data_IF_060433246821
#
_entry.id   IF_060433246821
#
_cell.length_a   1.000
_cell.length_b   1.000
_cell.length_c   1.000
_cell.angle_alpha   90.00
_cell.angle_beta   90.00
_cell.angle_gamma   90.00
#
_symmetry.space_group_name_H-M   'P 1'
#
loop_
_entity.id
_entity.type
_entity.pdbx_description
1 polymer ?
#
# COMPACT_ATOMS: atom_id res chain seq x y z
N UNK A 1 -15.84 -18.00 47.35
CA UNK A 1 -16.45 -19.08 47.94
C UNK A 1 -17.18 -19.09 46.93
N UNK A 2 -17.22 -20.63 45.81
CA UNK A 2 -18.50 -20.99 45.56
C UNK A 2 -19.17 -20.15 44.19
N UNK A 3 -20.06 -21.26 43.16
CA UNK A 3 -19.81 -22.44 42.78
C UNK A 3 -20.87 -22.49 41.64
N UNK A 4 -20.63 -22.70 40.17
CA UNK A 4 -20.56 -24.00 39.60
C UNK A 4 -22.20 -24.49 39.50
N UNK A 5 -22.64 -24.32 38.60
CA UNK A 5 -23.24 -25.22 37.25
C UNK A 5 -24.30 -24.53 35.87
N UNK A 6 -24.48 -25.11 35.38
CA UNK A 6 -24.90 -26.01 34.68
C UNK A 6 -23.65 -26.75 33.30
N UNK A 7 -23.57 -28.32 33.64
CA UNK A 7 -22.89 -29.00 31.99
C UNK A 7 -24.08 -29.37 31.20
N UNK A 8 -23.85 -29.41 29.75
CA UNK A 8 -24.26 -30.25 29.26
C UNK A 8 -22.94 -31.28 28.30
N UNK A 9 -22.67 -32.57 28.61
CA UNK A 9 -21.68 -33.61 27.95
C UNK A 9 -22.67 -34.13 27.26
N UNK A 10 -22.25 -34.32 25.62
CA UNK A 10 -22.67 -35.29 25.06
C UNK A 10 -21.05 -34.72 24.16
N UNK A 11 -20.01 -35.77 23.23
CA UNK A 11 -19.63 -37.25 23.57
C UNK A 11 -19.10 -37.58 23.09
N UNK A 12 -17.64 -37.72 22.65
CA UNK A 12 -16.67 -38.50 21.89
C UNK A 12 -15.39 -38.63 22.09
N UNK A 13 -14.94 -39.54 22.90
CA UNK A 13 -13.45 -39.55 23.02
C UNK A 13 -13.16 -39.91 22.08
N UNK A 14 -11.56 -39.59 21.40
CA UNK A 14 -10.32 -40.50 21.61
C UNK A 14 -9.03 -39.88 20.81
N UNK A 15 -8.13 -39.93 20.95
CA UNK A 15 -7.04 -39.32 20.71
C UNK A 15 -6.36 -38.39 21.21
N UNK A 16 -5.66 -38.61 22.27
CA UNK A 16 -4.49 -37.79 22.31
C UNK A 16 -3.02 -37.45 21.58
N UNK A 17 -2.32 -36.45 20.89
CA UNK A 17 -1.42 -36.42 20.28
C UNK A 17 -1.30 -34.94 20.20
N UNK A 18 -0.15 -34.16 20.72
CA UNK A 18 0.43 -33.05 19.69
C UNK A 18 0.09 -31.83 20.54
N UNK A 19 0.35 -31.17 21.31
CA UNK A 19 0.35 -29.63 21.81
C UNK A 19 1.64 -29.21 21.00
N UNK A 20 1.25 -28.69 19.44
CA UNK A 20 1.79 -28.00 18.60
C UNK A 20 1.08 -27.49 17.40
N UNK A 21 0.07 -28.16 17.13
CA UNK A 21 -0.43 -27.64 15.66
C UNK A 21 -1.65 -26.83 15.24
N UNK A 22 -2.36 -26.40 17.17
CA UNK A 22 -3.50 -25.24 17.14
C UNK A 22 -3.79 -24.24 16.67
N UNK A 23 -2.34 -23.11 16.35
CA UNK A 23 -2.32 -21.97 16.30
C UNK A 23 -1.98 -21.61 14.88
N UNK A 24 -1.70 -22.57 14.23
CA UNK A 24 -1.49 -22.46 12.14
C UNK A 24 -2.53 -22.82 11.74
N UNK A 25 -3.55 -22.91 11.90
CA UNK A 25 -4.93 -22.95 11.38
C UNK A 25 -5.97 -22.39 11.36
N UNK A 26 -5.85 -21.49 12.79
CA UNK A 26 -6.86 -20.34 13.14
C UNK A 26 -6.31 -19.13 12.36
N UNK A 27 -5.43 -18.81 11.96
CA UNK A 27 -4.79 -17.23 10.89
C UNK A 27 -5.22 -17.66 9.40
N UNK A 28 -4.73 -19.00 9.09
CA UNK A 28 -5.05 -19.08 7.70
C UNK A 28 -6.27 -18.58 7.39
N UNK A 29 -7.84 -19.24 8.12
CA UNK A 29 -8.99 -19.31 8.11
C UNK A 29 -9.61 -17.47 8.38
N UNK A 30 -8.88 -16.56 9.11
CA UNK A 30 -9.22 -15.60 9.35
C UNK A 30 -8.52 -14.36 8.35
N UNK A 31 -7.08 -14.88 7.73
CA UNK A 31 -7.00 -13.73 6.71
C UNK A 31 -7.56 -14.02 5.23
N UNK A 32 -8.13 -15.09 4.92
CA UNK A 32 -9.22 -15.39 3.90
C UNK A 32 -10.50 -14.76 3.93
N UNK A 33 -11.11 -15.02 5.01
CA UNK A 33 -12.16 -14.12 5.68
C UNK A 33 -11.79 -12.68 5.22
N UNK A 34 -10.83 -12.20 5.82
CA UNK A 34 -10.36 -10.55 5.48
C UNK A 34 -10.55 -10.14 3.82
N UNK A 35 -9.90 -10.90 2.96
CA UNK A 35 -9.48 -10.64 1.95
C UNK A 35 -10.95 -10.88 1.03
N UNK A 36 -11.73 -12.03 1.20
CA UNK A 36 -13.07 -12.51 0.85
C UNK A 36 -14.12 -11.34 0.96
N UNK A 37 -14.07 -10.00 2.74
CA UNK A 37 -15.08 -9.66 3.15
C UNK A 37 -14.62 -7.89 2.17
N UNK A 38 -13.41 -7.86 2.20
CA UNK A 38 -13.13 -6.65 1.29
C UNK A 38 -13.18 -7.11 -0.35
N UNK A 39 -13.56 -8.00 -0.51
CA UNK A 39 -13.37 -8.11 -1.81
C UNK A 39 -15.04 -7.73 -2.54
N UNK A 40 -15.81 -7.94 -1.13
CA UNK A 40 -17.21 -7.27 -2.02
C UNK A 40 -17.26 -5.50 -1.53
N UNK A 41 -16.22 -4.80 -0.91
CA UNK A 41 -16.32 -3.42 -0.99
C UNK A 41 -15.45 -2.85 -2.68
N UNK A 42 -17.19 -3.09 -3.27
CA UNK A 42 -17.13 -2.19 -4.47
C UNK A 42 -15.68 -1.64 -5.22
N UNK A 43 -15.76 -3.22 -5.86
CA UNK A 43 -14.34 -2.95 -7.43
C UNK A 43 -15.66 -1.98 -8.09
N UNK A 44 -14.90 -0.76 -8.54
CA UNK A 44 -16.01 0.32 -9.28
C UNK A 44 -15.82 -0.45 -10.81
N UNK A 45 -17.08 -1.12 -10.61
CA UNK A 45 -17.70 -1.74 -11.74
C UNK A 45 -17.98 -0.38 -13.07
N UNK A 46 -17.50 -0.42 -14.05
CA UNK A 46 -17.92 0.79 -14.88
C UNK A 46 -17.60 1.79 -14.49
N UNK A 47 -18.01 3.09 -15.28
CA UNK A 47 -17.94 4.69 -15.38
C UNK A 47 -18.80 5.13 -14.50
N UNK A 48 -19.17 4.45 -13.47
CA UNK A 48 -20.46 5.37 -12.24
C UNK A 48 -20.26 6.19 -11.90
N UNK A 49 -21.31 7.31 -12.43
CA UNK A 49 -21.04 8.50 -11.74
C UNK A 49 -20.79 8.73 -10.08
N UNK A 50 -20.79 7.20 -9.06
CA UNK A 50 -20.25 7.68 -8.60
C UNK A 50 -18.81 7.02 -7.88
N UNK A 51 -18.20 6.72 -8.80
CA UNK A 51 -16.88 6.33 -8.61
C UNK A 51 -16.00 8.10 -8.97
N UNK A 52 -16.61 8.52 -9.91
CA UNK A 52 -16.55 10.16 -9.82
C UNK A 52 -16.57 11.17 -8.98
N UNK A 53 -17.87 10.77 -8.43
CA UNK A 53 -18.22 11.62 -6.84
C UNK A 53 -17.36 11.39 -5.72
N UNK A 54 -17.24 10.17 -5.94
CA UNK A 54 -16.05 9.58 -4.83
C UNK A 54 -14.93 10.68 -4.85
N UNK A 55 -14.39 10.63 -5.81
CA UNK A 55 -12.57 11.28 -6.40
C UNK A 55 -12.95 12.65 -6.31
N UNK A 56 -14.25 13.28 -6.63
CA UNK A 56 -14.05 14.83 -6.21
C UNK A 56 -14.23 15.16 -4.96
N UNK A 57 -14.90 14.36 -4.10
CA UNK A 57 -15.18 14.46 -2.88
C UNK A 57 -13.95 14.29 -2.34
N UNK A 58 -12.69 13.20 -2.07
CA UNK A 58 -11.30 13.38 -2.24
C UNK A 58 -10.83 14.06 -2.47
N UNK A 59 -10.52 14.70 -3.39
CA UNK A 59 -9.97 15.92 -3.85
C UNK A 59 -10.37 17.04 -2.71
N UNK A 60 -11.82 17.43 -2.50
CA UNK A 60 -11.89 18.26 -1.11
C UNK A 60 -11.22 17.82 -0.17
N UNK A 61 -11.15 16.88 0.25
CA UNK A 61 -10.57 16.60 1.36
C UNK A 61 -9.27 16.63 1.83
N UNK A 62 -8.47 16.31 0.56
CA UNK A 62 -6.95 16.67 0.11
C UNK A 62 -7.01 18.49 0.24
N UNK A 63 -7.89 19.41 0.09
CA UNK A 63 -7.28 20.38 0.31
C UNK A 63 -7.59 20.93 2.23
N UNK A 64 -7.62 20.23 2.53
CA UNK A 64 -7.39 20.32 3.87
C UNK A 64 -5.91 21.04 4.46
N UNK A 65 -5.70 22.25 5.66
CA UNK A 65 -4.32 22.90 5.61
C UNK A 65 -3.84 22.01 6.60
N UNK A 66 -4.15 21.22 7.03
CA UNK A 66 -3.13 20.10 7.36
C UNK A 66 -2.10 18.84 6.70
N UNK A 67 -2.32 18.65 5.20
CA UNK A 67 -2.05 17.84 4.22
C UNK A 67 -0.77 18.73 3.86
N UNK A 68 0.63 17.80 3.33
CA UNK A 68 1.74 18.28 3.08
C UNK A 68 1.83 17.54 2.14
N UNK A 69 1.37 16.45 1.51
CA UNK A 69 1.38 15.21 0.54
C UNK A 69 1.78 16.22 -0.71
N UNK A 70 2.61 15.48 -1.42
CA UNK A 70 3.01 15.47 -3.09
C UNK A 70 1.90 15.52 -3.79
N UNK A 71 0.83 14.08 -3.09
CA UNK A 71 -0.29 13.95 -3.80
C UNK A 71 -0.90 15.57 -4.12
N UNK A 72 -0.86 16.52 -2.66
CA UNK A 72 -1.70 17.66 -2.84
C UNK A 72 -1.60 18.59 -4.04
N UNK A 73 0.45 18.47 -3.76
CA UNK A 73 0.67 19.11 -4.52
C UNK A 73 0.61 19.26 -5.97
N UNK A 74 0.75 18.18 -6.33
CA UNK A 74 0.43 17.79 -7.94
C UNK A 74 -1.26 17.13 -8.40
N UNK A 75 -1.70 17.09 -7.37
CA UNK A 75 -3.30 16.73 -8.28
C UNK A 75 -3.75 18.05 -8.08
N UNK A 76 -3.97 18.86 -9.42
CA UNK A 76 -4.35 19.88 -9.48
C UNK A 76 -5.71 19.41 -10.08
N UNK A 77 -7.34 20.16 -9.87
CA UNK A 77 -8.38 19.75 -10.30
C UNK A 77 -8.06 19.72 -11.84
N UNK A 78 -7.04 20.20 -12.94
CA UNK A 78 -6.77 20.03 -14.39
C UNK A 78 -6.56 18.15 -14.40
N UNK A 79 -5.54 18.19 -13.48
CA UNK A 79 -5.47 16.30 -13.81
C UNK A 79 -6.15 15.81 -13.09
N UNK A 80 -7.24 15.79 -12.10
CA UNK A 80 -8.47 15.13 -11.62
C UNK A 80 -9.50 15.28 -12.98
N UNK A 81 -9.55 16.22 -13.46
CA UNK A 81 -10.71 16.10 -14.56
C UNK A 81 -10.08 15.40 -15.89
N UNK A 82 -9.02 15.16 -16.05
CA UNK A 82 -7.87 14.74 -16.77
C UNK A 82 -7.98 13.23 -16.80
N UNK A 83 -7.84 12.59 -15.37
CA UNK A 83 -7.50 11.30 -14.99
C UNK A 83 -9.04 10.78 -14.69
N UNK A 84 -9.73 11.44 -13.90
CA UNK A 84 -10.95 10.99 -13.09
C UNK A 84 -12.48 9.80 -14.17
N UNK A 85 -11.90 9.94 -15.40
CA UNK A 85 -12.82 8.56 -16.40
C UNK A 85 -11.73 7.76 -16.80
N UNK A 86 -10.51 7.40 -16.63
CA UNK A 86 -9.67 6.89 -16.64
C UNK A 86 -9.42 5.47 -16.13
N UNK A 87 -9.40 4.30 -16.77
CA UNK A 87 -9.16 2.79 -16.31
C UNK A 87 -8.18 2.23 -16.78
N UNK A 88 -7.66 1.04 -16.37
CA UNK A 88 -6.53 0.03 -16.78
C UNK A 88 -6.84 -1.17 -16.99
N UNK A 89 -6.21 -1.90 -17.60
CA UNK A 89 -6.96 -3.07 -18.20
C UNK A 89 -7.55 -4.22 -17.37
N UNK A 90 -6.69 -3.57 -16.38
CA UNK A 90 -6.76 -4.86 -14.92
C UNK A 90 -8.03 -4.20 -14.19
N UNK A 91 -9.14 -2.67 -14.20
CA UNK A 91 -10.09 -2.20 -13.68
C UNK A 91 -9.46 -1.06 -12.76
N UNK A 92 -8.21 -0.67 -12.41
CA UNK A 92 -7.66 0.29 -11.34
C UNK A 92 -8.19 1.94 -11.95
N UNK A 93 -8.64 2.14 -10.87
CA UNK A 93 -8.90 4.62 -11.11
C UNK A 93 -8.15 4.62 -10.45
N UNK A 94 -8.45 6.30 -10.56
CA UNK A 94 -7.59 6.94 -9.85
C UNK A 94 -8.13 6.92 -8.77
N UNK A 95 -8.81 6.39 -7.66
CA UNK A 95 -9.63 6.34 -6.52
C UNK A 95 -8.20 5.32 -6.21
N UNK A 96 -7.93 4.32 -6.67
CA UNK A 96 -7.38 3.30 -5.91
C UNK A 96 -6.22 4.14 -5.58
N UNK A 97 -5.77 4.57 -6.87
CA UNK A 97 -3.96 5.54 -6.54
C UNK A 97 -4.00 6.38 -5.51
N UNK A 98 -5.13 7.41 -5.08
CA UNK A 98 -5.25 8.33 -4.46
C UNK A 98 -5.99 7.66 -2.78
N UNK A 99 -6.24 6.78 -2.75
CA UNK A 99 -7.53 6.48 -1.51
C UNK A 99 -6.28 5.94 -0.04
N UNK A 100 -5.06 5.97 -0.54
CA UNK A 100 -4.18 5.86 0.70
C UNK A 100 -3.85 7.38 1.36
N UNK A 101 -3.86 8.50 0.35
CA UNK A 101 -3.16 10.13 0.82
C UNK A 101 -4.93 10.64 1.39
N UNK A 102 -5.75 10.06 1.08
CA UNK A 102 -6.85 10.72 1.18
C UNK A 102 -7.01 10.44 2.77
N UNK A 103 -7.26 9.15 3.30
CA UNK A 103 -7.46 8.44 4.13
C UNK A 103 -6.33 8.93 5.22
N UNK A 104 -4.93 9.18 4.80
CA UNK A 104 -3.46 9.42 5.80
C UNK A 104 -3.14 10.54 5.33
N UNK A 105 -3.54 12.29 5.52
CA UNK A 105 -3.50 13.51 5.21
C UNK A 105 -2.07 13.68 5.92
N UNK A 106 -1.55 13.24 6.66
CA UNK A 106 0.14 13.03 7.36
C UNK A 106 0.64 12.36 6.05
N UNK A 107 0.82 11.66 4.83
CA UNK A 107 1.62 10.44 4.32
C UNK A 107 2.39 11.56 3.95
N UNK A 108 3.75 11.59 3.32
CA UNK A 108 4.75 12.82 2.62
C UNK A 108 4.13 12.29 0.79
N UNK A 109 4.18 11.26 0.29
CA UNK A 109 3.44 11.25 -1.00
C UNK A 109 2.07 11.20 -1.45
N UNK A 110 1.83 9.50 -0.72
CA UNK A 110 0.17 9.42 -0.63
C UNK A 110 -0.45 8.95 -1.68
N UNK A 111 0.66 8.35 -2.59
CA UNK A 111 -0.02 7.37 -4.31
C UNK A 111 0.73 6.06 -3.95
N UNK A 112 -0.03 5.61 -4.37
CA UNK A 112 0.13 3.79 -4.94
C UNK A 112 -0.44 3.36 -6.25
N UNK A 113 0.62 2.78 -6.65
CA UNK A 113 0.27 2.19 -8.43
C UNK A 113 -0.43 0.95 -8.18
N UNK A 114 -1.77 0.28 -8.40
CA UNK A 114 -2.74 -0.45 -8.29
C UNK A 114 -1.93 -2.03 -9.36
N UNK A 115 -1.29 -1.68 -10.46
CA UNK A 115 -0.52 -2.06 -11.74
C UNK A 115 0.54 -1.46 -12.21
N UNK A 116 1.20 -2.06 -13.23
CA UNK A 116 1.89 -1.05 -14.08
C UNK A 116 1.36 -0.54 -14.94
N UNK A 117 0.88 -0.81 -15.60
CA UNK A 117 -0.22 -0.27 -16.72
C UNK A 117 -0.76 1.16 -16.01
N UNK A 118 -0.97 1.89 -14.59
CA UNK A 118 -1.33 2.55 -13.66
C UNK A 118 -0.19 4.01 -14.07
N UNK A 119 1.28 3.71 -13.41
CA UNK A 119 2.36 4.78 -13.98
C UNK A 119 1.82 5.21 -15.59
N UNK A 120 1.36 4.69 -16.75
CA UNK A 120 1.31 5.01 -17.87
C UNK A 120 -0.17 5.65 -17.77
N UNK A 121 -1.03 5.22 -17.63
CA UNK A 121 -2.14 5.53 -17.36
C UNK A 121 -2.67 6.99 -16.78
N UNK A 122 -1.82 7.29 -15.27
CA UNK A 122 -2.25 8.21 -14.62
C UNK A 122 -0.61 8.74 -14.70
N UNK A 123 0.28 8.86 -15.41
CA UNK A 123 1.48 9.72 -15.64
C UNK A 123 1.20 11.21 -15.05
N UNK A 124 0.24 11.81 -15.26
CA UNK A 124 -0.04 12.86 -15.41
C UNK A 124 0.08 13.52 -13.38
N UNK A 125 -0.24 12.24 -13.12
CA UNK A 125 0.03 12.35 -11.42
C UNK A 125 1.36 12.19 -11.32
N UNK A 126 1.98 10.63 -11.67
CA UNK A 126 2.81 10.27 -11.19
C UNK A 126 4.31 10.60 -11.61
N UNK A 127 4.54 10.99 -13.09
CA UNK A 127 5.86 11.81 -13.46
C UNK A 127 6.12 13.49 -12.65
N UNK A 128 5.30 14.18 -11.91
CA UNK A 128 5.87 15.05 -11.25
C UNK A 128 5.75 14.60 -10.01
N UNK A 129 5.25 13.71 -9.39
CA UNK A 129 6.07 13.10 -8.00
C UNK A 129 7.16 12.71 -8.12
N UNK A 130 7.01 11.80 -8.86
CA UNK A 130 8.84 11.15 -9.38
C UNK A 130 9.48 11.78 -9.28
N UNK A 131 9.42 13.04 -10.26
CA UNK A 131 10.49 13.69 -10.12
C UNK A 131 10.29 14.80 -8.89
N UNK A 132 9.76 15.53 -8.67
CA UNK A 132 9.65 15.95 -7.31
C UNK A 132 10.30 15.10 -6.53
N UNK A 133 10.45 13.89 -6.02
CA UNK A 133 10.59 12.82 -5.08
C UNK A 133 12.42 12.36 -5.59
N UNK A 134 11.98 11.82 -6.53
CA UNK A 134 13.29 11.38 -6.92
C UNK A 134 14.59 12.04 -7.67
N UNK A 135 14.12 13.33 -8.53
CA UNK A 135 14.79 14.44 -9.54
C UNK A 135 14.89 13.54 -10.31
N UNK A 136 13.83 12.58 -11.41
CA UNK A 136 14.07 12.38 -12.33
C UNK A 136 13.03 12.64 -13.30
N UNK A 137 13.03 12.85 -14.28
CA UNK A 137 12.66 13.05 -15.19
C UNK A 137 11.40 12.36 -16.18
N UNK A 138 10.30 12.51 -17.08
CA UNK A 138 9.22 11.59 -17.71
C UNK A 138 10.14 10.97 -18.82
N UNK A 139 11.19 11.23 -19.18
CA UNK A 139 12.25 10.72 -20.30
C UNK A 139 13.51 10.40 -20.17
N UNK A 140 13.78 10.21 -18.70
CA UNK A 140 14.73 10.01 -18.31
C UNK A 140 14.29 8.54 -18.15
N UNK A 141 15.64 7.52 -18.13
CA UNK A 141 15.72 5.72 -17.70
C UNK A 141 16.51 5.76 -17.25
N UNK A 142 15.78 4.22 -16.28
CA UNK A 142 16.77 3.95 -14.76
C UNK A 142 18.20 3.28 -15.99
N UNK A 143 19.02 3.72 -14.74
CA UNK A 143 20.50 2.91 -15.56
C UNK A 143 20.35 1.43 -14.95
N UNK A 144 21.17 0.39 -15.94
CA UNK A 144 20.95 -0.68 -15.68
C UNK A 144 20.99 -1.43 -14.30
N UNK A 145 20.55 -2.14 -14.18
CA UNK A 145 20.29 -2.94 -12.62
C UNK A 145 22.28 -3.15 -12.74
N UNK A 146 22.78 -2.86 -11.48
CA UNK A 146 24.03 -3.09 -11.42
C UNK A 146 24.17 -3.39 -9.26
N UNK A 147 24.39 -4.99 -9.56
CA UNK A 147 24.19 -5.19 -7.83
C UNK A 147 25.47 -5.19 -7.26
N UNK A 148 26.67 -4.38 -7.94
CA UNK A 148 28.06 -4.46 -7.40
C UNK A 148 28.64 -5.46 -7.27
N UNK A 149 28.81 -6.23 -7.68
CA UNK A 149 29.49 -7.93 -7.59
C UNK A 149 30.99 -7.55 -7.66
N UNK A 150 31.82 -8.16 -6.50
CA UNK A 150 33.15 -8.12 -6.58
C UNK A 150 33.19 -6.63 -5.69
N UNK A 151 32.99 -5.52 -6.03
CA UNK A 151 33.04 -4.19 -5.79
C UNK A 151 32.74 -3.68 -4.00
N UNK A 152 32.49 -5.13 -3.41
CA UNK A 152 32.21 -4.87 -1.74
C UNK A 152 33.25 -4.23 -1.11
N UNK A 153 34.44 -4.48 -1.77
CA UNK A 153 35.97 -4.04 -0.95
C UNK A 153 35.56 -2.80 -1.07
N UNK A 154 35.17 -2.29 -2.08
CA UNK A 154 35.08 -0.16 -1.49
C UNK A 154 34.74 0.44 -1.05
N UNK A 155 33.40 -0.54 -0.22
CA UNK A 155 32.95 0.07 1.42
C UNK A 155 33.35 -0.30 2.10
N UNK A 156 34.62 0.46 2.73
CA UNK A 156 35.13 0.67 3.88
C UNK A 156 34.24 1.26 5.09
N UNK A 157 34.17 0.29 6.20
CA UNK A 157 33.87 0.10 7.48
C UNK A 157 34.09 2.05 7.98
N UNK A 158 32.44 2.09 8.21
CA UNK A 158 32.23 3.57 8.42
C UNK A 158 32.21 4.48 10.16
N UNK A 159 32.48 2.78 10.69
CA UNK A 159 32.74 3.05 12.19
C UNK A 159 33.82 1.88 12.64
N UNK A 160 34.82 1.77 12.68
CA UNK A 160 36.03 0.55 12.64
C UNK A 160 35.68 0.66 14.31
N UNK A 161 36.01 1.48 15.08
CA UNK A 161 36.06 1.71 16.65
C UNK A 161 34.37 1.09 16.98
N UNK A 162 33.66 1.08 16.09
CA UNK A 162 32.01 0.83 17.19
C UNK A 162 31.78 2.17 17.96
N UNK A 163 32.05 3.10 18.21
CA UNK A 163 31.48 3.98 18.48
C UNK A 163 29.82 4.57 18.50
N UNK A 164 29.64 4.37 17.28
CA UNK A 164 28.16 5.43 16.93
C UNK A 164 27.69 4.32 16.18
N UNK A 165 28.03 3.41 15.51
CA UNK A 165 27.17 2.19 14.41
C UNK A 165 26.65 1.00 15.48
N UNK A 166 25.33 1.15 15.96
CA UNK A 166 24.49 -0.06 16.26
C UNK A 166 24.51 -1.00 16.04
N UNK A 167 23.83 -0.92 14.29
CA UNK A 167 23.58 -1.80 13.68
C UNK A 167 23.49 -1.51 11.83
N UNK A 168 23.43 -1.75 11.01
CA UNK A 168 23.46 -1.80 9.53
C UNK A 168 22.98 -2.62 8.89
N UNK A 169 21.56 -1.99 8.19
CA UNK A 169 20.60 -3.24 7.30
C UNK A 169 20.58 -2.34 6.11
N UNK A 170 20.76 -3.39 5.13
CA UNK A 170 19.97 -3.00 3.89
C UNK A 170 19.21 -4.34 2.95
N UNK A 171 18.41 -3.53 2.16
CA UNK A 171 17.35 -4.54 1.75
C UNK A 171 17.89 -4.09 0.45
N UNK A 172 17.95 -5.44 -0.71
CA UNK A 172 18.06 -5.93 -1.79
C UNK A 172 16.68 -6.15 -2.53
#
# INVERSE_FOLDING_TARGET
MALLHKRLVVGGLTGLIGVAGGYYVQDKFHFQAYAKEKTKEKACKKNDASCVKEIEQAYKTLQDPKCNSLLKKHLTQSVVDQLKNKKTKLGATLMDVIRSGVHNLDAGVGVYAPDSESYKVFAALFDPIIQEYHGFGPNDKQPDVDLGEGRTKELTPLDPEGKYIYSLRACS
#
